data_IF_008905469578
#
_entry.id   IF_008905469578
#
_cell.length_a   1.000
_cell.length_b   1.000
_cell.length_c   1.000
_cell.angle_alpha   90.00
_cell.angle_beta   90.00
_cell.angle_gamma   90.00
#
_symmetry.space_group_name_H-M   'P 1'
#
loop_
_entity.id
_entity.type
_entity.pdbx_description
1 polymer ?
#
# COMPACT_ATOMS: atom_id res chain seq x y z
N UNK A 1 -12.21 11.22 25.61
CA UNK A 1 -13.59 11.35 25.42
C UNK A 1 -14.18 10.24 24.57
N UNK A 2 -14.92 9.20 24.37
CA UNK A 2 -15.15 8.38 23.71
C UNK A 2 -16.35 8.76 22.24
N UNK A 3 -15.55 9.25 20.95
CA UNK A 3 -16.62 9.62 20.10
C UNK A 3 -18.08 8.54 20.22
N UNK A 4 -19.34 9.00 20.19
CA UNK A 4 -20.73 8.33 20.49
C UNK A 4 -21.24 7.50 19.13
N UNK A 5 -20.61 8.49 18.20
CA UNK A 5 -20.81 7.38 16.88
C UNK A 5 -19.83 6.40 16.67
N UNK A 6 -18.71 6.25 17.02
CA UNK A 6 -17.56 4.71 17.57
C UNK A 6 -18.57 4.04 18.33
N UNK A 7 -18.89 4.16 19.08
CA UNK A 7 -19.68 3.22 20.04
C UNK A 7 -20.77 2.72 19.32
N UNK A 8 -21.57 3.44 18.81
CA UNK A 8 -22.78 3.29 17.76
C UNK A 8 -22.03 1.97 16.79
N UNK A 9 -20.74 2.30 15.89
CA UNK A 9 -20.50 1.96 14.80
C UNK A 9 -19.91 0.41 15.83
N UNK A 10 -19.48 0.31 16.77
CA UNK A 10 -18.88 -1.09 17.33
C UNK A 10 -20.24 -2.03 17.47
N UNK A 11 -21.02 -1.29 18.17
CA UNK A 11 -22.67 -2.17 18.09
C UNK A 11 -22.81 -2.78 17.32
N UNK A 12 -23.12 -1.76 15.64
CA UNK A 12 -23.48 -2.27 14.51
C UNK A 12 -22.91 -3.19 14.22
N UNK A 13 -20.88 -3.54 14.04
CA UNK A 13 -20.54 -4.38 13.44
C UNK A 13 -20.57 -5.57 14.10
N UNK A 14 -20.37 -5.71 15.41
CA UNK A 14 -21.38 -6.84 16.70
C UNK A 14 -22.42 -7.89 16.30
N UNK A 15 -23.28 -6.75 15.75
CA UNK A 15 -24.32 -7.71 15.04
C UNK A 15 -24.91 -7.95 13.76
N UNK A 16 -23.51 -8.04 12.79
CA UNK A 16 -23.49 -8.06 11.49
C UNK A 16 -23.20 -9.58 11.86
N UNK A 17 -23.35 -10.69 10.72
CA UNK A 17 -22.55 -11.92 10.40
C UNK A 17 -21.55 -11.93 10.07
N UNK A 18 -20.24 -12.41 10.12
CA UNK A 18 -19.32 -12.70 9.82
C UNK A 18 -18.92 -12.68 8.51
N UNK A 19 -20.17 -12.89 7.67
CA UNK A 19 -20.07 -13.32 6.15
C UNK A 19 -20.35 -12.11 5.53
N UNK A 20 -21.71 -11.51 6.51
CA UNK A 20 -22.07 -10.25 5.70
C UNK A 20 -21.16 -8.89 5.83
N UNK A 21 -20.05 -9.37 7.30
CA UNK A 21 -19.64 -7.88 7.21
C UNK A 21 -18.08 -8.26 6.51
N UNK A 22 -17.81 -9.49 5.94
CA UNK A 22 -16.94 -9.53 4.92
C UNK A 22 -16.93 -9.02 3.60
N UNK A 23 -18.61 -9.30 3.34
CA UNK A 23 -18.80 -8.50 1.83
C UNK A 23 -18.96 -6.72 2.22
N UNK A 24 -19.46 -6.07 3.60
CA UNK A 24 -19.57 -4.88 3.64
C UNK A 24 -18.03 -4.32 3.92
N UNK A 25 -17.21 -5.19 4.38
CA UNK A 25 -15.90 -4.45 4.20
C UNK A 25 -15.37 -4.40 2.73
N UNK A 26 -15.66 -5.29 1.97
CA UNK A 26 -14.98 -5.32 0.80
C UNK A 26 -15.53 -4.00 -0.10
N UNK A 27 -16.99 -3.46 -0.02
CA UNK A 27 -17.66 -2.61 -0.22
C UNK A 27 -16.88 -1.64 0.48
N UNK A 28 -16.56 -0.86 1.64
CA UNK A 28 -16.16 -0.03 2.21
C UNK A 28 -14.54 -0.09 1.88
N UNK A 29 -14.03 -0.98 1.80
CA UNK A 29 -12.61 -0.96 1.48
C UNK A 29 -11.91 -0.09 0.24
N UNK A 30 -12.40 -0.37 -0.81
CA UNK A 30 -12.60 0.82 -1.92
C UNK A 30 -12.48 2.00 -1.54
N UNK A 31 -13.98 2.42 -0.51
CA UNK A 31 -14.13 4.01 -0.51
C UNK A 31 -13.05 4.85 0.46
N UNK A 32 -12.81 3.68 1.53
CA UNK A 32 -11.47 4.08 2.62
C UNK A 32 -10.37 4.35 1.79
N UNK A 33 -9.63 2.89 0.44
CA UNK A 33 -8.64 3.78 0.04
C UNK A 33 -8.83 4.75 -0.89
N UNK A 34 -9.82 5.16 -1.29
CA UNK A 34 -10.04 6.65 -2.19
C UNK A 34 -10.17 7.56 -1.28
N UNK A 35 -10.65 7.50 -0.60
CA UNK A 35 -11.16 8.88 0.77
C UNK A 35 -9.09 9.08 1.22
N UNK A 36 -8.84 7.83 1.65
CA UNK A 36 -6.93 7.68 1.96
C UNK A 36 -6.17 8.71 1.26
N UNK A 37 -6.33 8.27 -0.26
CA UNK A 37 -5.48 8.47 -1.24
C UNK A 37 -5.86 10.41 -1.35
N UNK A 38 -6.96 10.78 -1.18
CA UNK A 38 -7.74 11.90 -1.71
C UNK A 38 -7.35 12.77 -0.62
N UNK A 39 -7.22 12.46 0.72
CA UNK A 39 -6.91 13.05 1.87
C UNK A 39 -5.07 13.25 1.73
N UNK A 40 -4.21 11.92 1.70
CA UNK A 40 -3.26 12.66 1.62
C UNK A 40 -2.24 13.29 0.09
N UNK A 41 -3.17 12.97 -0.81
CA UNK A 41 -2.73 14.19 -1.85
C UNK A 41 -3.44 15.49 -1.65
N UNK A 42 -4.67 15.93 -1.16
CA UNK A 42 -4.91 17.31 -0.25
C UNK A 42 -3.65 17.63 0.56
N UNK A 43 -3.20 17.17 1.66
CA UNK A 43 -2.21 17.15 2.59
C UNK A 43 -0.72 17.75 1.84
N UNK A 44 -0.53 16.87 0.81
CA UNK A 44 0.70 16.80 -0.09
C UNK A 44 0.74 18.35 -0.56
N UNK A 45 -0.76 18.50 -1.58
CA UNK A 45 -0.91 19.78 -2.25
C UNK A 45 -0.60 21.40 -1.06
N UNK A 46 -1.09 21.29 0.03
CA UNK A 46 -0.78 21.91 1.13
C UNK A 46 0.41 22.42 1.76
N UNK A 47 1.33 21.50 1.17
CA UNK A 47 2.77 21.29 1.99
C UNK A 47 3.54 21.41 0.89
N UNK A 48 3.27 21.10 -0.09
CA UNK A 48 4.30 21.32 -1.53
C UNK A 48 4.56 22.59 -1.83
N UNK A 49 5.51 22.80 -2.29
CA UNK A 49 6.07 24.11 -2.39
C UNK A 49 6.85 24.51 -3.41
N UNK A 50 6.84 25.15 -4.30
CA UNK A 50 7.59 25.49 -5.73
C UNK A 50 9.00 24.65 -6.06
N UNK A 51 9.49 23.60 -6.24
CA UNK A 51 10.62 23.22 -6.57
C UNK A 51 10.26 21.99 -5.48
N UNK A 52 10.21 21.28 -4.89
CA UNK A 52 9.14 19.96 -3.99
C UNK A 52 8.96 18.99 -5.10
N UNK A 53 8.33 19.27 -6.31
CA UNK A 53 7.95 18.19 -7.81
C UNK A 53 9.33 18.67 -8.33
N UNK A 54 10.32 17.38 -8.99
CA UNK A 54 10.96 17.27 -9.82
C UNK A 54 9.99 17.75 -11.11
N UNK A 55 11.05 18.73 -11.93
CA UNK A 55 10.58 18.50 -13.36
C UNK A 55 10.64 17.63 -14.22
N UNK A 56 9.86 17.66 -15.26
CA UNK A 56 10.27 16.78 -16.59
C UNK A 56 11.79 15.98 -16.39
N UNK A 57 12.50 16.65 -17.00
CA UNK A 57 14.16 16.30 -17.20
C UNK A 57 14.98 15.56 -15.79
N UNK A 58 14.54 16.39 -14.70
CA UNK A 58 15.07 15.81 -13.78
C UNK A 58 14.48 14.74 -12.81
N UNK A 59 13.33 14.52 -13.37
CA UNK A 59 12.59 13.14 -12.95
C UNK A 59 13.33 12.21 -13.75
N UNK A 60 13.56 12.94 -14.94
CA UNK A 60 14.09 11.78 -16.03
C UNK A 60 15.49 11.59 -15.89
N UNK A 61 16.34 12.11 -15.52
CA UNK A 61 17.86 12.29 -14.82
C UNK A 61 17.91 11.46 -13.70
N UNK A 62 17.23 11.01 -12.50
CA UNK A 62 16.74 10.56 -11.74
C UNK A 62 16.16 8.84 -11.93
N UNK A 63 15.46 8.82 -13.25
CA UNK A 63 15.44 7.40 -14.04
C UNK A 63 16.20 6.67 -14.08
N UNK A 64 17.01 7.81 -15.35
CA UNK A 64 18.22 7.16 -15.75
C UNK A 64 19.37 7.19 -14.94
N UNK A 65 19.56 7.37 -13.65
CA UNK A 65 20.30 7.61 -12.80
C UNK A 65 20.42 5.78 -11.90
N UNK A 66 18.90 5.66 -11.57
CA UNK A 66 18.49 4.73 -10.85
C UNK A 66 18.70 3.55 -11.89
N UNK A 67 18.42 3.63 -12.64
CA UNK A 67 18.20 2.40 -13.70
C UNK A 67 19.77 2.25 -14.54
N UNK A 68 20.86 3.11 -14.29
CA UNK A 68 22.04 3.02 -15.07
C UNK A 68 23.11 2.94 -13.57
N UNK A 69 22.53 2.91 -12.40
CA UNK A 69 23.08 2.39 -11.33
C UNK A 69 23.60 1.23 -11.38
N UNK A 70 24.79 0.63 -11.44
CA UNK A 70 25.23 -0.70 -11.49
C UNK A 70 24.92 -1.32 -9.97
N UNK A 71 23.72 -2.31 -9.90
CA UNK A 71 23.65 -3.02 -8.51
C UNK A 71 25.27 -3.17 -7.89
N UNK A 72 25.01 -2.53 -7.06
CA UNK A 72 26.29 -2.26 -6.22
C UNK A 72 26.16 -3.92 -5.50
N UNK A 73 27.53 -4.68 -6.03
CA UNK A 73 27.78 -5.42 -5.75
C UNK A 73 26.76 -6.92 -4.88
N UNK A 74 26.48 -7.71 -5.67
CA UNK A 74 26.92 -9.40 -5.35
C UNK A 74 27.58 -9.23 -3.76
N UNK A 75 26.81 -8.97 -3.09
CA UNK A 75 26.63 -10.14 -1.65
C UNK A 75 26.20 -11.34 -1.73
N UNK A 76 26.85 -12.41 -1.57
CA UNK A 76 27.05 -13.77 -1.89
C UNK A 76 25.54 -14.06 -0.80
N UNK A 77 24.52 -14.25 -1.28
CA UNK A 77 23.30 -14.38 -0.77
C UNK A 77 22.88 -15.88 -1.35
N UNK A 78 23.81 -16.75 -0.71
CA UNK A 78 23.05 -17.98 -0.73
C UNK A 78 21.60 -17.99 -1.72
N UNK A 79 21.28 -18.51 -3.08
CA UNK A 79 20.26 -18.57 -3.90
C UNK A 79 19.26 -19.17 -2.87
N UNK A 80 18.35 -19.17 -2.21
CA UNK A 80 17.32 -20.33 -1.89
C UNK A 80 17.17 -21.56 -3.22
N UNK A 81 18.01 -22.36 -2.99
CA UNK A 81 17.84 -23.20 -3.88
C UNK A 81 16.60 -23.73 -3.90
N UNK A 82 15.53 -23.65 -4.99
CA UNK A 82 14.13 -23.82 -5.36
C UNK A 82 14.54 -25.31 -4.95
N UNK A 83 13.52 -26.41 -3.36
CA UNK A 83 13.72 -27.13 -3.47
C UNK A 83 12.70 -27.82 -4.04
N UNK A 84 12.98 -29.08 -5.11
CA UNK A 84 12.08 -29.30 -5.99
C UNK A 84 11.06 -30.37 -5.16
N UNK A 85 9.66 -29.74 -5.12
CA UNK A 85 8.37 -30.57 -4.77
C UNK A 85 8.66 -31.79 -4.62
N UNK A 86 8.84 -32.81 -3.69
CA UNK A 86 8.98 -34.34 -4.09
C UNK A 86 7.53 -34.86 -4.64
N UNK A 87 7.94 -35.62 -5.64
CA UNK A 87 6.56 -35.91 -6.45
C UNK A 87 6.27 -37.27 -5.42
N UNK A 88 5.04 -36.94 -5.32
CA UNK A 88 4.58 -38.88 -4.38
C UNK A 88 4.47 -38.64 -5.43
N UNK A 89 4.40 -40.13 -5.63
CA UNK A 89 3.96 -41.11 -6.49
C UNK A 89 3.45 -42.04 -5.58
N UNK A 90 2.11 -42.46 -6.31
CA UNK A 90 0.96 -43.22 -5.77
C UNK A 90 1.42 -44.83 -5.78
#
# INVERSE_FOLDING_TARGET
MINPLRKKLHYLVDQISEEDLGKAWKSLQTLFYDTYMLKAIQEAKETLTPGDSLTYDEALELLHFEYSRPSASHSEHHHPTYRPIPQMND
#
